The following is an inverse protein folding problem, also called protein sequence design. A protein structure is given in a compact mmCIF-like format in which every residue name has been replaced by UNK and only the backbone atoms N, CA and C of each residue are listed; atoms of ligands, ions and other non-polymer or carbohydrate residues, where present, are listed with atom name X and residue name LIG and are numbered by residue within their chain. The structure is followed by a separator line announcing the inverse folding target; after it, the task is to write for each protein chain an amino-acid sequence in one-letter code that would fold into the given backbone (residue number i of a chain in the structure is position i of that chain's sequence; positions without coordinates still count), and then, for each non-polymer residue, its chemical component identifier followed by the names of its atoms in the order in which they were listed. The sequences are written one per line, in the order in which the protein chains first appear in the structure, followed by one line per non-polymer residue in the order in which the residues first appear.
data_IF_528187618701
#
_entry.id   IF_528187618701
#
_cell.length_a   1.000
_cell.length_b   1.000
_cell.length_c   1.000
_cell.angle_alpha   90.00
_cell.angle_beta   90.00
_cell.angle_gamma   90.00
#
_symmetry.space_group_name_H-M   'P 1'
#
loop_
_entity.id
_entity.type
_entity.pdbx_description
1 polymer ?
#
# COMPACT_ATOMS: atom_id res chain seq x y z
N UNK A 1 -47.74 -23.89 -4.62
CA UNK A 1 -47.20 -24.56 -5.88
C UNK A 1 -48.19 -25.24 -5.90
N UNK A 2 -48.82 -24.66 -7.47
CA UNK A 2 -50.16 -26.09 -7.60
C UNK A 2 -49.14 -27.54 -8.50
N UNK A 3 -49.11 -28.45 -8.02
CA UNK A 3 -48.40 -29.79 -8.83
C UNK A 3 -49.82 -30.07 -8.68
N UNK A 4 -50.10 -30.50 -10.32
CA UNK A 4 -50.82 -31.48 -10.86
C UNK A 4 -50.93 -32.85 -9.82
N UNK A 5 -51.93 -33.89 -10.11
CA UNK A 5 -52.06 -34.86 -9.25
C UNK A 5 -51.14 -35.91 -9.51
N UNK A 6 -49.95 -36.59 -9.13
CA UNK A 6 -50.05 -37.40 -10.22
C UNK A 6 -49.55 -38.95 -9.42
N UNK A 7 -49.17 -40.04 -10.03
CA UNK A 7 -48.90 -41.01 -9.87
C UNK A 7 -47.51 -41.02 -8.87
N UNK A 8 -47.25 -42.49 -8.28
CA UNK A 8 -46.39 -43.48 -7.69
C UNK A 8 -44.73 -43.56 -8.97
N UNK A 9 -44.41 -42.19 -9.48
CA UNK A 9 -42.95 -42.37 -9.72
C UNK A 9 -41.86 -41.76 -8.79
N UNK A 10 -40.61 -41.82 -8.47
CA UNK A 10 -39.20 -41.24 -7.74
C UNK A 10 -39.87 -39.70 -8.02
N UNK A 11 -40.13 -38.89 -9.21
CA UNK A 11 -39.98 -38.06 -9.78
C UNK A 11 -41.42 -37.31 -10.61
N UNK A 12 -42.07 -36.58 -10.50
CA UNK A 12 -42.94 -36.16 -11.17
C UNK A 12 -42.31 -35.09 -12.22
N UNK A 13 -42.33 -35.29 -13.60
CA UNK A 13 -41.67 -34.35 -14.88
C UNK A 13 -43.22 -34.44 -15.60
N UNK A 14 -43.77 -33.43 -15.66
CA UNK A 14 -45.07 -32.85 -17.17
C UNK A 14 -44.36 -32.22 -17.72
N UNK A 15 -44.92 -32.94 -18.89
CA UNK A 15 -43.94 -32.40 -20.31
C UNK A 15 -44.56 -30.84 -20.45
N UNK A 16 -46.53 -30.84 -20.18
CA UNK A 16 -46.75 -29.52 -20.62
C UNK A 16 -47.09 -28.84 -19.46
N UNK A 17 -46.73 -29.44 -18.14
CA UNK A 17 -46.96 -28.70 -17.04
C UNK A 17 -46.06 -28.35 -15.99
N UNK A 18 -44.89 -29.16 -16.52
CA UNK A 18 -43.42 -29.03 -16.03
C UNK A 18 -42.78 -27.11 -16.58
N UNK A 19 -42.78 -26.54 -17.08
CA UNK A 19 -42.65 -25.43 -17.59
C UNK A 19 -43.98 -24.54 -17.70
N UNK A 20 -43.31 -23.48 -16.40
CA UNK A 20 -45.13 -22.34 -16.20
C UNK A 20 -44.22 -21.72 -14.99
N UNK A 21 -45.18 -20.68 -14.77
CA UNK A 21 -44.66 -19.61 -13.38
C UNK A 21 -44.27 -20.39 -12.23
N UNK A 22 -43.39 -19.82 -11.48
CA UNK A 22 -43.80 -20.19 -10.26
C UNK A 22 -43.71 -18.71 -8.84
N UNK A 23 -44.44 -18.81 -7.93
CA UNK A 23 -44.28 -18.37 -6.88
C UNK A 23 -44.76 -18.63 -5.87
N UNK A 24 -44.51 -18.36 -4.84
CA UNK A 24 -44.46 -18.15 -3.41
C UNK A 24 -45.13 -17.28 -2.38
N UNK A 25 -45.27 -16.23 -3.29
CA UNK A 25 -45.81 -14.96 -2.66
C UNK A 25 -46.93 -15.31 -1.11
N UNK A 26 -47.45 -16.47 -1.08
CA UNK A 26 -48.28 -16.61 -0.37
C UNK A 26 -47.64 -17.03 1.49
N UNK A 27 -46.05 -17.13 1.43
CA UNK A 27 -45.30 -17.29 2.75
C UNK A 27 -45.92 -16.71 3.79
N UNK A 28 -46.08 -17.26 5.09
CA UNK A 28 -46.07 -16.62 5.93
C UNK A 28 -44.34 -15.67 6.46
N UNK A 29 -44.94 -14.48 7.23
CA UNK A 29 -44.00 -14.06 7.92
C UNK A 29 -42.99 -14.73 8.92
N UNK A 30 -43.16 -15.82 9.37
CA UNK A 30 -42.20 -17.22 10.37
C UNK A 30 -41.79 -17.79 9.17
N UNK A 31 -41.72 -17.84 8.07
CA UNK A 31 -41.31 -18.68 6.76
C UNK A 31 -39.97 -18.55 6.85
N UNK A 32 -38.81 -19.88 6.30
CA UNK A 32 -37.49 -19.89 6.67
C UNK A 32 -36.92 -19.43 5.16
N UNK A 33 -37.67 -19.47 4.38
CA UNK A 33 -37.31 -19.38 3.05
C UNK A 33 -37.80 -17.72 2.19
N UNK A 34 -36.67 -17.09 1.59
CA UNK A 34 -37.30 -15.95 0.92
C UNK A 34 -38.19 -16.20 -0.03
N UNK A 35 -39.21 -15.00 -0.42
CA UNK A 35 -39.89 -15.01 -1.41
C UNK A 35 -39.16 -15.02 -2.85
N UNK A 36 -39.78 -15.70 -3.83
CA UNK A 36 -39.10 -16.94 -5.20
C UNK A 36 -40.33 -16.44 -6.40
N UNK A 37 -39.94 -16.01 -6.88
CA UNK A 37 -41.13 -16.23 -8.19
C UNK A 37 -39.82 -16.36 -9.62
N UNK A 38 -40.41 -16.87 -10.65
CA UNK A 38 -39.86 -17.61 -11.65
C UNK A 38 -41.06 -17.34 -13.30
N UNK A 39 -40.66 -17.53 -14.21
CA UNK A 39 -41.67 -17.23 -15.49
C UNK A 39 -40.81 -18.29 -16.01
N UNK A 40 -41.36 -19.05 -16.95
CA UNK A 40 -40.61 -20.12 -17.45
C UNK A 40 -39.63 -21.14 -17.17
N UNK A 41 -40.55 -21.37 -16.15
CA UNK A 41 -39.51 -22.60 -14.73
C UNK A 41 -39.82 -24.13 -15.24
N UNK A 42 -38.81 -25.13 -15.22
CA UNK A 42 -38.71 -26.60 -15.22
C UNK A 42 -38.76 -26.95 -14.06
N UNK A 43 -39.75 -27.70 -13.65
CA UNK A 43 -40.14 -28.38 -12.40
C UNK A 43 -40.05 -29.14 -12.56
N UNK A 44 -39.28 -30.01 -11.38
CA UNK A 44 -39.15 -31.32 -11.20
C UNK A 44 -39.11 -32.14 -9.95
N UNK A 45 -40.08 -32.89 -9.45
CA UNK A 45 -40.57 -32.91 -8.35
C UNK A 45 -40.66 -34.48 -8.02
N UNK A 46 -39.43 -34.86 -6.75
CA UNK A 46 -39.09 -35.91 -6.17
C UNK A 46 -39.78 -36.33 -4.90
N UNK A 47 -41.10 -37.08 -4.54
CA UNK A 47 -42.09 -37.25 -3.32
C UNK A 47 -41.16 -37.72 -2.62
N UNK A 48 -40.15 -39.00 -3.00
CA UNK A 48 -39.71 -39.58 -2.03
C UNK A 48 -38.39 -39.47 -1.83
N UNK A 49 -38.38 -37.99 -2.30
CA UNK A 49 -36.91 -37.54 -2.02
C UNK A 49 -36.89 -36.82 -0.39
N UNK A 50 -38.31 -36.42 -0.77
CA UNK A 50 -39.06 -34.58 -0.59
C UNK A 50 -38.24 -33.58 -0.67
N UNK A 51 -37.44 -33.28 -2.10
CA UNK A 51 -36.89 -32.81 -3.04
C UNK A 51 -37.79 -32.29 -4.47
N UNK A 52 -37.48 -30.64 -4.22
CA UNK A 52 -38.01 -30.17 -6.01
C UNK A 52 -37.03 -29.17 -6.25
N UNK A 53 -36.65 -29.33 -7.66
CA UNK A 53 -35.74 -28.82 -8.31
C UNK A 53 -36.28 -27.57 -9.77
N UNK A 54 -36.49 -26.77 -9.45
CA UNK A 54 -36.46 -25.64 -10.16
C UNK A 54 -35.18 -24.83 -11.19
N UNK A 55 -35.65 -25.10 -12.44
CA UNK A 55 -34.48 -24.32 -13.37
C UNK A 55 -34.91 -23.28 -14.44
N UNK A 56 -34.36 -22.58 -14.55
CA UNK A 56 -34.90 -21.04 -15.21
C UNK A 56 -34.67 -21.81 -16.97
N UNK A 57 -35.78 -21.50 -17.46
CA UNK A 57 -35.56 -21.60 -19.14
C UNK A 57 -35.23 -20.82 -19.71
N UNK A 58 -35.50 -19.37 -19.86
CA UNK A 58 -35.55 -17.86 -20.49
C UNK A 58 -35.13 -17.06 -19.44
N UNK A 59 -35.92 -16.58 -18.17
CA UNK A 59 -36.04 -15.34 -17.26
C UNK A 59 -35.39 -16.45 -15.77
N UNK A 60 -34.21 -15.01 -15.25
CA UNK A 60 -34.00 -15.62 -13.80
C UNK A 60 -35.13 -15.89 -13.12
N UNK A 61 -34.55 -15.97 -11.91
CA UNK A 61 -35.82 -16.32 -10.69
C UNK A 61 -35.11 -14.64 -10.08
N UNK A 62 -36.73 -14.21 -9.50
CA UNK A 62 -36.56 -12.98 -8.59
C UNK A 62 -36.66 -13.63 -7.40
N UNK A 63 -35.78 -12.77 -6.41
CA UNK A 63 -35.90 -13.35 -5.10
C UNK A 63 -35.77 -12.51 -4.35
N UNK A 64 -35.93 -12.39 -2.56
CA UNK A 64 -35.84 -11.28 -1.66
C UNK A 64 -36.82 -10.07 -2.23
N UNK A 65 -38.45 -10.49 -2.60
CA UNK A 65 -38.97 -9.75 -2.91
C UNK A 65 -38.88 -8.98 -4.14
N UNK A 66 -38.74 -9.76 -4.77
CA UNK A 66 -38.12 -9.36 -6.56
C UNK A 66 -37.21 -8.07 -6.67
N UNK A 67 -36.38 -7.89 -5.65
CA UNK A 67 -35.36 -6.71 -5.76
C UNK A 67 -34.02 -7.27 -6.13
N UNK A 68 -33.70 -8.84 -6.07
CA UNK A 68 -32.51 -9.37 -6.91
C UNK A 68 -33.01 -10.78 -7.65
N UNK A 69 -32.04 -10.67 -8.54
CA UNK A 69 -32.15 -11.90 -9.69
C UNK A 69 -30.89 -12.92 -9.19
N UNK A 70 -31.79 -14.45 -9.37
CA UNK A 70 -31.08 -15.62 -9.24
C UNK A 70 -30.98 -16.23 -10.58
N UNK A 71 -29.71 -16.70 -11.08
CA UNK A 71 -29.37 -17.42 -12.67
C UNK A 71 -28.52 -18.46 -12.20
N UNK A 72 -29.52 -19.67 -11.95
CA UNK A 72 -29.31 -21.38 -11.95
C UNK A 72 -30.31 -22.22 -11.88
N UNK A 73 -29.81 -22.99 -11.04
CA UNK A 73 -31.14 -23.72 -9.92
C UNK A 73 -31.29 -23.83 -9.18
N UNK A 74 -32.68 -23.89 -8.34
CA UNK A 74 -33.28 -24.53 -6.94
C UNK A 74 -33.21 -25.26 -6.52
N UNK A 75 -32.89 -26.06 -5.74
CA UNK A 75 -33.63 -27.49 -4.97
C UNK A 75 -34.06 -27.06 -3.79
N UNK A 76 -35.63 -27.06 -3.63
CA UNK A 76 -36.53 -27.36 -1.85
C UNK A 76 -36.11 -28.46 -1.73
N UNK A 77 -36.18 -28.29 -0.03
CA UNK A 77 -36.15 -29.72 0.68
C UNK A 77 -36.95 -28.52 2.35
N UNK A 78 -37.30 -30.01 2.91
CA UNK A 78 -37.52 -29.71 3.81
C UNK A 78 -37.33 -29.09 5.00
N UNK A 79 -35.68 -28.66 4.81
CA UNK A 79 -34.68 -28.70 5.50
C UNK A 79 -34.70 -26.62 4.54
N UNK A 80 -34.52 -26.83 3.76
CA UNK A 80 -34.12 -25.65 3.10
C UNK A 80 -33.74 -25.19 1.88
N UNK A 81 -33.84 -24.11 1.26
CA UNK A 81 -33.49 -24.07 -0.17
C UNK A 81 -32.64 -23.40 -0.56
N UNK A 82 -31.79 -24.26 -1.51
CA UNK A 82 -30.42 -24.27 -1.70
C UNK A 82 -30.23 -23.63 -3.36
N UNK A 83 -29.64 -22.99 -3.66
CA UNK A 83 -29.29 -22.35 -4.92
C UNK A 83 -27.82 -22.86 -5.46
N UNK A 84 -28.09 -23.22 -6.86
CA UNK A 84 -26.72 -23.49 -7.78
C UNK A 84 -26.61 -22.35 -8.78
N UNK A 85 -25.82 -21.49 -8.28
CA UNK A 85 -26.05 -20.40 -9.60
C UNK A 85 -25.32 -18.99 -8.79
N UNK A 86 -25.66 -17.76 -9.41
CA UNK A 86 -25.28 -16.42 -9.20
C UNK A 86 -26.40 -15.51 -8.76
N UNK A 87 -26.76 -15.06 -7.75
CA UNK A 87 -27.44 -14.44 -7.39
C UNK A 87 -26.68 -12.50 -7.51
N UNK A 88 -27.45 -11.70 -8.12
CA UNK A 88 -27.25 -10.60 -8.70
C UNK A 88 -27.70 -9.55 -8.14
N UNK A 89 -27.40 -8.38 -8.24
CA UNK A 89 -28.19 -7.37 -7.23
C UNK A 89 -26.60 -6.14 -7.89
N UNK A 90 -27.57 -4.45 -7.92
CA UNK A 90 -27.32 -3.67 -8.00
C UNK A 90 -25.63 -3.11 -7.71
N UNK A 91 -25.00 -3.74 -6.58
CA UNK A 91 -23.99 -3.79 -6.03
C UNK A 91 -23.20 -4.69 -6.48
N UNK A 92 -23.34 -5.74 -6.41
CA UNK A 92 -22.63 -7.54 -6.42
C UNK A 92 -23.23 -8.58 -7.30
N UNK A 93 -22.16 -9.42 -7.71
CA UNK A 93 -22.64 -10.50 -7.83
C UNK A 93 -22.21 -11.42 -6.56
N UNK A 94 -22.99 -12.78 -6.09
CA UNK A 94 -22.60 -13.79 -5.61
C UNK A 94 -22.79 -15.26 -5.70
N UNK A 95 -21.86 -16.28 -5.96
CA UNK A 95 -22.22 -17.02 -6.80
C UNK A 95 -21.38 -18.43 -6.00
N UNK A 96 -22.21 -19.45 -6.10
CA UNK A 96 -22.04 -20.56 -5.48
C UNK A 96 -22.79 -21.91 -6.10
N UNK A 97 -22.19 -22.97 -6.29
CA UNK A 97 -22.69 -23.94 -6.73
C UNK A 97 -23.79 -24.59 -5.20
N UNK A 98 -23.40 -24.34 -4.04
CA UNK A 98 -24.37 -24.49 -2.74
C UNK A 98 -24.34 -23.81 -2.15
N UNK A 99 -25.36 -22.70 -2.45
CA UNK A 99 -26.12 -21.42 -1.76
C UNK A 99 -27.23 -21.66 -1.03
N UNK A 100 -26.90 -21.41 0.41
CA UNK A 100 -28.28 -21.52 1.15
C UNK A 100 -29.10 -19.96 1.34
N UNK A 101 -30.58 -20.66 1.02
CA UNK A 101 -31.15 -19.29 0.40
C UNK A 101 -32.24 -19.46 1.58
N UNK A 102 -31.83 -18.43 2.81
CA UNK A 102 -32.79 -17.69 3.54
C UNK A 102 -33.70 -16.98 3.18
N UNK A 103 -34.89 -16.58 4.28
CA UNK A 103 -35.79 -15.31 3.98
C UNK A 103 -35.15 -14.19 3.56
N UNK A 104 -34.27 -13.60 4.20
CA UNK A 104 -33.42 -12.29 3.84
C UNK A 104 -32.09 -12.43 3.93
N UNK A 105 -31.27 -13.47 3.75
CA UNK A 105 -30.14 -13.80 3.94
C UNK A 105 -29.26 -14.99 2.93
N UNK A 106 -28.61 -14.98 2.27
CA UNK A 106 -27.56 -16.24 1.58
C UNK A 106 -26.59 -16.61 1.99
N UNK A 107 -25.81 -17.55 2.25
CA UNK A 107 -24.74 -18.27 3.04
C UNK A 107 -24.60 -19.41 1.60
N UNK A 108 -23.43 -19.47 1.79
CA UNK A 108 -22.26 -20.31 1.35
C UNK A 108 -21.24 -21.03 1.95
N UNK A 109 -20.44 -21.93 2.11
CA UNK A 109 -19.63 -22.23 2.16
C UNK A 109 -18.13 -22.61 1.34
N UNK A 110 -18.66 -22.17 -0.02
CA UNK A 110 -18.04 -21.64 -0.87
C UNK A 110 -18.41 -21.17 -1.96
N UNK A 111 -17.61 -19.91 -2.19
CA UNK A 111 -18.69 -19.09 -2.95
C UNK A 111 -17.50 -17.94 -3.97
N UNK A 112 -17.84 -17.24 -4.94
CA UNK A 112 -17.14 -16.21 -5.19
C UNK A 112 -18.65 -14.90 -4.71
N UNK A 113 -17.22 -13.77 -5.05
CA UNK A 113 -17.97 -12.08 -4.38
C UNK A 113 -17.37 -11.50 -5.85
N UNK A 114 -18.06 -10.99 -6.40
CA UNK A 114 -17.64 -9.45 -7.07
C UNK A 114 -18.41 -8.05 -6.83
N UNK A 115 -17.66 -7.30 -6.59
CA UNK A 115 -18.37 -5.85 -6.12
C UNK A 115 -18.42 -4.88 -6.73
N UNK A 116 -19.20 -4.65 -7.57
CA UNK A 116 -19.46 -3.18 -8.23
C UNK A 116 -18.38 -2.02 -7.66
N UNK A 117 -17.32 -1.40 -8.59
CA UNK A 117 -17.06 0.27 -8.48
C UNK A 117 -18.30 0.86 -8.65
N UNK A 118 -18.21 2.47 -8.69
CA UNK A 118 -19.33 3.32 -9.09
C UNK A 118 -19.66 3.38 -10.47
N UNK A 119 -18.17 2.81 -10.97
CA UNK A 119 -18.52 2.63 -12.41
C UNK A 119 -19.01 0.65 -12.46
N UNK A 120 -19.86 0.51 -12.96
CA UNK A 120 -20.87 -0.69 -12.92
C UNK A 120 -20.25 -1.35 -13.71
N UNK A 121 -19.62 -1.07 -14.63
CA UNK A 121 -19.13 -1.81 -15.85
C UNK A 121 -17.38 -2.21 -14.97
N UNK A 122 -16.73 -1.79 -13.85
CA UNK A 122 -15.55 -2.34 -13.25
C UNK A 122 -15.88 -2.71 -12.00
N UNK A 123 -14.94 -3.68 -11.17
CA UNK A 123 -15.09 -4.55 -10.13
C UNK A 123 -14.40 -3.44 -9.43
N UNK A 124 -14.35 -3.47 -7.93
CA UNK A 124 -13.96 -2.49 -6.93
C UNK A 124 -13.19 -3.90 -6.32
N UNK A 125 -13.91 -5.05 -6.27
CA UNK A 125 -13.38 -6.22 -5.50
C UNK A 125 -14.17 -7.36 -5.51
N UNK A 126 -12.77 -8.29 -6.35
CA UNK A 126 -13.32 -9.62 -6.22
C UNK A 126 -12.74 -10.64 -5.45
N UNK A 127 -13.59 -11.88 -5.24
CA UNK A 127 -12.56 -12.77 -3.75
C UNK A 127 -13.29 -14.17 -4.51
N UNK A 128 -12.28 -15.08 -4.64
CA UNK A 128 -13.21 -16.35 -5.00
C UNK A 128 -12.39 -17.78 -3.97
N UNK A 129 -13.49 -18.43 -3.76
CA UNK A 129 -13.00 -19.74 -2.69
C UNK A 129 -13.40 -19.12 -1.55
N UNK A 130 -14.51 -18.76 -1.24
CA UNK A 130 -14.94 -17.69 0.35
C UNK A 130 -15.78 -18.27 1.06
N UNK A 131 -15.73 -18.27 1.81
CA UNK A 131 -17.16 -18.78 3.19
C UNK A 131 -17.97 -16.96 3.08
N UNK A 132 -19.49 -17.11 2.59
CA UNK A 132 -19.92 -16.11 2.19
C UNK A 132 -21.28 -15.83 2.81
N UNK A 133 -21.36 -14.67 3.75
CA UNK A 133 -22.74 -14.28 3.98
C UNK A 133 -23.02 -13.29 3.65
N UNK A 134 -24.14 -13.06 3.41
CA UNK A 134 -25.11 -11.75 2.67
C UNK A 134 -26.10 -11.90 3.47
N UNK A 135 -26.28 -10.93 4.21
CA UNK A 135 -27.67 -10.38 5.00
C UNK A 135 -27.88 -9.14 4.53
N UNK A 136 -29.36 -9.06 3.75
CA UNK A 136 -30.46 -7.91 3.07
C UNK A 136 -31.17 -6.99 4.28
N UNK A 137 -31.18 -7.69 5.18
CA UNK A 137 -31.81 -6.88 6.12
C UNK A 137 -30.94 -5.81 6.89
N UNK A 138 -30.02 -6.32 7.41
CA UNK A 138 -28.78 -5.80 7.91
C UNK A 138 -28.01 -4.85 6.52
N UNK A 139 -27.88 -5.37 5.52
CA UNK A 139 -26.94 -4.63 4.57
C UNK A 139 -25.55 -5.03 4.82
N UNK A 140 -25.27 -6.22 4.80
CA UNK A 140 -23.71 -6.42 5.01
C UNK A 140 -23.64 -7.77 4.89
N UNK A 141 -22.54 -7.87 4.54
CA UNK A 141 -21.59 -8.81 3.83
C UNK A 141 -20.34 -9.19 4.37
N UNK A 142 -20.10 -11.12 4.89
CA UNK A 142 -19.25 -11.28 5.33
C UNK A 142 -18.30 -12.06 4.51
N UNK A 143 -17.14 -12.20 4.40
CA UNK A 143 -16.40 -13.47 3.67
C UNK A 143 -14.82 -13.37 4.14
N UNK A 144 -15.09 -14.84 4.21
CA UNK A 144 -13.76 -15.64 4.63
C UNK A 144 -12.56 -16.05 3.79
N UNK A 145 -11.67 -16.66 3.77
CA UNK A 145 -11.41 -16.80 2.92
C UNK A 145 -11.31 -18.74 2.76
N UNK A 146 -11.21 -19.33 2.37
CA UNK A 146 -11.07 -20.76 2.57
C UNK A 146 -10.11 -21.65 2.95
N UNK A 147 -9.13 -20.45 1.95
CA UNK A 147 -7.61 -21.20 1.82
C UNK A 147 -6.98 -19.84 2.44
N UNK A 148 -6.12 -20.47 3.30
CA UNK A 148 -4.93 -19.64 4.05
C UNK A 148 -3.98 -18.74 3.03
N UNK A 149 -3.86 -17.80 2.80
CA UNK A 149 -2.78 -16.90 2.18
C UNK A 149 -3.02 -16.57 0.32
N UNK A 150 -4.35 -17.23 0.26
CA UNK A 150 -5.38 -16.95 -0.84
C UNK A 150 -5.40 -15.38 -1.61
N UNK A 151 -5.48 -15.03 -2.75
CA UNK A 151 -5.03 -13.54 -2.60
C UNK A 151 -6.75 -13.01 -3.51
N UNK A 152 -7.03 -12.33 -2.44
CA UNK A 152 -8.24 -11.38 -3.20
C UNK A 152 -7.48 -9.86 -3.76
N UNK A 153 -8.56 -9.82 -4.76
CA UNK A 153 -8.29 -8.69 -5.60
C UNK A 153 -8.95 -7.42 -6.00
N UNK A 154 -8.81 -5.92 -5.82
CA UNK A 154 -9.17 -4.53 -5.85
C UNK A 154 -8.72 -4.31 -7.41
N UNK A 155 -9.54 -4.73 -7.93
CA UNK A 155 -9.28 -4.10 -9.92
C UNK A 155 -8.81 -2.85 -10.40
N UNK A 156 -9.83 -2.18 -9.38
CA UNK A 156 -9.66 -0.80 -9.71
C UNK A 156 -8.27 0.27 -9.15
N UNK A 157 -7.92 -0.57 -8.48
CA UNK A 157 -6.59 0.51 -7.48
C UNK A 157 -5.51 -0.95 -8.04
N UNK A 158 -5.27 -1.94 -8.66
CA UNK A 158 -4.69 -2.42 -9.42
C UNK A 158 -3.89 -3.73 -8.16
N UNK A 159 -4.54 -3.72 -7.10
CA UNK A 159 -3.83 -4.58 -5.92
C UNK A 159 -4.61 -6.21 -5.46
N UNK A 160 -3.62 -6.34 -5.01
CA UNK A 160 -3.93 -7.65 -4.45
C UNK A 160 -4.02 -7.76 -2.89
N UNK A 161 -4.36 -8.47 -2.06
CA UNK A 161 -4.45 -8.86 -0.34
C UNK A 161 -4.40 -10.30 -0.05
N UNK A 162 -3.54 -10.91 0.97
CA UNK A 162 -4.28 -12.29 1.17
C UNK A 162 -4.60 -11.97 2.38
N UNK A 163 -5.20 -11.03 2.96
CA UNK A 163 -5.72 -11.12 3.86
C UNK A 163 -7.39 -11.66 4.02
N UNK A 164 -7.65 -12.44 5.26
CA UNK A 164 -8.98 -13.53 4.93
C UNK A 164 -10.25 -12.97 5.32
N UNK A 165 -10.36 -11.79 5.99
CA UNK A 165 -11.54 -11.57 6.78
C UNK A 165 -12.08 -10.12 6.02
N UNK A 166 -13.68 -10.06 5.59
CA UNK A 166 -13.88 -9.09 4.76
C UNK A 166 -15.03 -8.83 5.14
N UNK A 167 -15.21 -7.56 5.87
CA UNK A 167 -16.49 -7.10 6.46
C UNK A 167 -16.86 -5.98 5.34
N UNK A 168 -18.24 -6.48 4.87
CA UNK A 168 -18.68 -5.30 4.07
C UNK A 168 -19.91 -4.35 4.66
N UNK A 169 -19.98 -3.22 4.91
CA UNK A 169 -21.36 -2.21 5.07
C UNK A 169 -21.75 -2.11 3.56
N UNK A 170 -22.92 -2.40 3.38
CA UNK A 170 -23.89 -1.74 1.84
C UNK A 170 -23.84 -0.30 1.79
N UNK A 171 -24.79 -0.07 3.25
CA UNK A 171 -25.10 1.81 3.71
C UNK A 171 -24.40 2.21 3.52
N UNK A 172 -23.07 2.02 4.33
CA UNK A 172 -21.92 3.06 4.27
C UNK A 172 -21.03 2.44 3.44
N UNK A 173 -21.74 1.87 2.27
CA UNK A 173 -20.48 1.47 1.07
C UNK A 173 -18.75 1.72 1.38
N UNK A 174 -18.36 0.77 2.64
CA UNK A 174 -17.41 0.83 3.11
C UNK A 174 -17.35 -0.84 3.21
N UNK A 175 -15.72 -1.50 3.11
CA UNK A 175 -15.38 -2.81 3.32
C UNK A 175 -14.47 -2.83 4.18
N UNK A 176 -14.35 -3.22 5.62
CA UNK A 176 -13.21 -3.59 6.21
C UNK A 176 -12.39 -5.17 5.84
N UNK A 177 -11.44 -4.55 6.08
CA UNK A 177 -9.99 -5.77 6.15
C UNK A 177 -9.28 -6.36 6.94
N UNK A 178 -9.50 -7.35 7.11
CA UNK A 178 -8.38 -7.43 8.28
C UNK A 178 -7.79 -9.05 8.16
N UNK A 179 -6.96 -9.61 8.66
CA UNK A 179 -6.30 -10.78 8.87
C UNK A 179 -7.27 -12.03 9.58
N UNK A 180 -7.76 -12.86 8.75
CA UNK A 180 -8.59 -13.73 9.25
C UNK A 180 -7.49 -14.69 10.76
N UNK A 181 -8.56 -15.21 11.65
CA UNK A 181 -7.90 -16.08 13.04
C UNK A 181 -7.26 -17.36 12.10
N UNK A 182 -7.25 -17.64 10.75
CA UNK A 182 -6.57 -18.82 10.67
C UNK A 182 -5.42 -18.05 9.83
N UNK A 183 -4.88 -16.83 9.63
CA UNK A 183 -3.77 -16.84 8.85
C UNK A 183 -2.28 -17.18 9.50
N UNK A 184 -2.19 -18.00 10.84
CA UNK A 184 -1.58 -18.11 11.72
C UNK A 184 0.07 -17.57 11.42
N UNK A 185 1.36 -18.15 10.87
CA UNK A 185 2.19 -17.53 10.55
C UNK A 185 2.33 -17.33 9.18
N UNK A 186 1.49 -16.94 8.49
CA UNK A 186 1.52 -15.85 6.93
C UNK A 186 1.36 -14.59 7.45
N UNK A 187 2.29 -13.85 6.83
CA UNK A 187 2.30 -12.57 7.24
C UNK A 187 0.91 -12.02 5.89
N UNK A 188 0.03 -10.80 6.55
CA UNK A 188 -0.94 -10.04 6.19
C UNK A 188 -0.52 -9.20 5.31
N UNK A 189 -0.37 -9.15 4.01
CA UNK A 189 0.49 -8.66 2.47
C UNK A 189 -0.61 -7.85 1.59
N UNK A 190 -0.30 -6.83 1.27
CA UNK A 190 -0.81 -6.05 0.10
C UNK A 190 0.31 -6.23 -0.90
N UNK A 191 0.30 -6.40 -2.02
CA UNK A 191 0.84 -5.96 -3.72
C UNK A 191 0.31 -5.51 -4.39
N UNK A 192 0.56 -4.48 -4.69
CA UNK A 192 0.17 -3.47 -6.05
C UNK A 192 0.72 -4.62 -7.35
N UNK A 193 -0.57 -4.34 -8.11
CA UNK A 193 -0.29 -5.03 -9.62
C UNK A 193 -0.12 -4.28 -10.22
N UNK A 194 1.66 -3.80 -10.76
CA UNK A 194 1.86 -2.65 -11.82
C UNK A 194 1.26 -3.26 -13.66
N UNK A 195 1.35 -2.71 -14.03
CA UNK A 195 1.11 -2.90 -15.77
C UNK A 195 2.49 -3.46 -15.92
N UNK A 196 3.55 -3.40 -15.20
CA UNK A 196 4.92 -3.90 -15.44
C UNK A 196 5.07 -4.52 -14.20
N UNK A 197 4.82 -6.20 -14.15
CA UNK A 197 5.39 -7.03 -12.93
C UNK A 197 6.49 -6.73 -12.40
N UNK A 198 7.19 -6.38 -13.06
CA UNK A 198 9.05 -6.17 -12.34
C UNK A 198 9.18 -5.27 -11.46
N UNK A 199 8.18 -4.19 -11.05
CA UNK A 199 8.19 -2.89 -10.08
C UNK A 199 6.92 -2.71 -9.00
N UNK A 200 6.50 -3.71 -8.79
CA UNK A 200 5.51 -4.34 -8.15
C UNK A 200 5.91 -4.03 -6.26
N UNK A 201 5.14 -2.68 -5.82
CA UNK A 201 5.13 -3.09 -4.37
C UNK A 201 4.63 -3.71 -3.39
N UNK A 202 5.21 -4.35 -3.15
CA UNK A 202 4.69 -5.48 -1.66
C UNK A 202 5.01 -5.15 -0.16
N UNK A 203 4.21 -5.09 1.03
CA UNK A 203 4.14 -4.51 1.91
C UNK A 203 2.83 -4.99 2.99
N UNK A 204 3.73 -5.98 4.18
CA UNK A 204 2.64 -6.20 5.86
C UNK A 204 2.11 -5.24 5.56
N UNK A 205 0.43 -5.47 6.15
CA UNK A 205 -0.14 -4.14 6.16
C UNK A 205 -1.90 -5.20 7.18
N UNK A 206 -2.20 -4.55 8.63
CA UNK A 206 -2.97 -5.15 9.02
C UNK A 206 -3.88 -5.03 9.33
N UNK A 207 -4.05 -4.09 8.93
CA UNK A 207 -5.74 -3.40 8.71
C UNK A 207 -6.13 -2.79 7.55
N UNK A 208 -7.12 -2.76 6.66
CA UNK A 208 -7.30 -1.95 5.66
C UNK A 208 -8.94 -1.58 5.41
N UNK A 209 -9.40 -0.52 5.17
CA UNK A 209 -10.59 -0.02 5.22
C UNK A 209 -11.07 0.74 3.31
N UNK A 210 -11.76 0.03 2.82
CA UNK A 210 -11.73 -0.18 1.67
C UNK A 210 -12.90 1.32 1.33
N UNK A 211 -13.01 2.15 1.19
CA UNK A 211 -14.05 3.16 0.63
C UNK A 211 -14.52 2.57 -1.53
N UNK A 212 -15.76 2.61 -1.16
CA UNK A 212 -16.15 2.08 -2.56
C UNK A 212 -16.87 3.03 -3.47
N UNK A 213 -17.12 4.13 -2.85
CA UNK A 213 -17.71 5.09 -3.57
C UNK A 213 -16.80 5.65 -3.99
N UNK A 214 -15.06 6.02 -3.61
CA UNK A 214 -14.35 6.54 -3.87
C UNK A 214 -12.97 5.82 -4.78
N UNK A 215 -13.39 4.73 -4.34
CA UNK A 215 -12.32 3.86 -4.71
C UNK A 215 -10.93 3.86 -4.04
N UNK A 216 -10.89 3.78 -2.98
CA UNK A 216 -9.94 4.20 -1.93
C UNK A 216 -9.49 3.43 -0.87
N UNK A 217 -8.04 2.87 -1.04
CA UNK A 217 -7.92 1.74 0.12
C UNK A 217 -6.99 2.67 1.30
N UNK A 218 -7.73 2.85 2.37
CA UNK A 218 -6.97 3.49 3.79
C UNK A 218 -6.20 2.30 4.10
N UNK A 219 -5.21 2.31 4.47
CA UNK A 219 -4.37 1.60 5.12
C UNK A 219 -3.59 1.56 6.40
N UNK A 220 -3.71 0.70 7.17
CA UNK A 220 -2.87 1.15 8.67
C UNK A 220 -2.14 0.17 9.56
N UNK A 221 -1.54 -0.13 9.87
CA UNK A 221 -0.87 -0.65 10.56
C UNK A 221 0.60 -1.35 9.72
N UNK A 222 1.18 -0.44 8.77
CA UNK A 222 2.08 -1.29 7.95
C UNK A 222 3.55 -0.71 8.98
N UNK A 223 4.12 -2.10 8.92
CA UNK A 223 5.39 -1.90 9.66
C UNK A 223 6.66 -1.00 9.25
N UNK A 224 6.76 -1.01 7.74
CA UNK A 224 7.32 -0.43 6.63
C UNK A 224 6.78 -0.83 5.56
N UNK A 225 8.03 -0.11 4.29
CA UNK A 225 7.21 -0.43 3.12
C UNK A 225 9.03 -0.13 1.95
N UNK A 226 9.20 -1.68 2.14
CA UNK A 226 10.57 -1.44 1.28
C UNK A 226 10.73 -1.37 -0.13
N UNK A 227 11.45 -0.47 -0.27
CA UNK A 227 11.87 0.39 -1.97
C UNK A 227 13.33 -0.26 -2.07
N UNK A 228 13.53 -0.64 -3.13
CA UNK A 228 15.11 -1.06 -3.33
C UNK A 228 15.85 -2.15 -2.36
N UNK A 229 16.74 -0.84 -1.89
CA UNK A 229 17.67 -1.11 -1.13
C UNK A 229 17.07 -0.64 0.35
N UNK A 230 16.50 -0.06 0.27
CA UNK A 230 15.43 1.34 1.19
C UNK A 230 14.33 0.05 1.90
N UNK A 231 14.14 0.95 3.30
CA UNK A 231 13.05 0.65 3.89
C UNK A 231 12.40 2.11 4.45
N UNK A 232 11.11 2.30 3.52
CA UNK A 232 10.07 3.66 4.25
C UNK A 232 9.46 3.10 5.12
N UNK A 233 9.21 3.76 6.23
CA UNK A 233 8.52 3.85 7.58
C UNK A 233 7.41 4.96 7.50
N UNK A 234 6.01 4.45 7.32
CA UNK A 234 5.10 5.12 6.71
C UNK A 234 4.93 5.93 8.61
N UNK A 235 4.25 7.41 8.47
CA UNK A 235 3.96 7.88 9.72
C UNK A 235 3.06 7.09 10.19
N UNK A 236 2.59 6.79 11.50
CA UNK A 236 1.94 6.10 12.02
C UNK A 236 1.03 4.68 11.54
N UNK A 237 2.08 4.42 10.62
CA UNK A 237 1.74 3.24 10.18
C UNK A 237 0.48 3.13 9.10
N UNK A 238 0.40 4.41 8.45
CA UNK A 238 -0.46 4.39 7.29
C UNK A 238 -0.41 5.07 6.01
N UNK A 239 -1.09 4.72 5.13
CA UNK A 239 -1.01 4.81 3.30
C UNK A 239 -2.30 4.64 3.16
N UNK A 240 -2.40 5.69 1.62
CA UNK A 240 -3.91 5.51 1.02
C UNK A 240 -2.90 5.17 -0.43
N UNK A 241 -4.32 4.23 -0.72
CA UNK A 241 -4.10 3.67 -2.46
C UNK A 241 -5.30 4.11 -3.01
N UNK A 242 -5.03 4.58 -4.09
CA UNK A 242 -6.05 4.99 -5.72
C UNK A 242 -5.87 3.89 -6.01
N UNK A 243 -6.59 4.99 -7.45
CA UNK A 243 -6.94 3.89 -8.82
C UNK A 243 -5.58 3.51 -9.37
N UNK A 244 -5.27 2.41 -10.06
CA UNK A 244 -4.06 2.31 -11.12
C UNK A 244 -2.66 2.20 -9.74
N UNK A 245 -2.71 1.72 -8.91
CA UNK A 245 -2.03 1.13 -7.69
C UNK A 245 -1.05 2.80 -7.33
N UNK A 246 -1.85 4.11 -7.43
CA UNK A 246 -0.89 5.16 -6.99
C UNK A 246 -1.42 4.94 -5.63
N UNK A 247 -0.01 5.69 -4.53
CA UNK A 247 -0.16 5.62 -3.44
C UNK A 247 0.41 7.16 -3.26
N UNK A 248 -0.70 7.75 -2.24
CA UNK A 248 -0.83 8.76 -2.42
C UNK A 248 0.54 9.48 -0.87
N UNK A 249 0.72 11.20 -1.43
CA UNK A 249 2.35 11.29 -0.53
C UNK A 249 2.33 10.65 0.79
N UNK A 250 3.25 10.29 1.18
CA UNK A 250 3.58 9.68 2.85
C UNK A 250 4.21 10.99 3.17
N UNK A 251 3.49 11.81 3.81
CA UNK A 251 3.88 13.01 5.14
C UNK A 251 4.60 12.77 6.25
N UNK A 252 5.53 13.41 6.49
CA UNK A 252 6.38 12.89 8.23
C UNK A 252 7.11 11.56 8.16
N UNK A 253 6.99 10.47 7.01
CA UNK A 253 8.01 8.86 6.74
C UNK A 253 9.56 9.11 7.34
N UNK A 254 9.49 8.44 7.51
CA UNK A 254 11.33 8.06 7.87
C UNK A 254 11.59 6.96 6.50
N UNK A 255 13.17 7.33 6.46
CA UNK A 255 13.82 6.26 5.34
C UNK A 255 15.02 5.45 5.86
N UNK A 256 15.61 4.25 5.63
CA UNK A 256 16.92 3.85 5.99
C UNK A 256 17.07 3.51 4.83
N UNK A 257 18.37 4.35 4.38
CA UNK A 257 19.31 3.92 3.34
C UNK A 257 19.64 2.81 3.60
N UNK A 258 19.56 1.82 3.62
CA UNK A 258 20.07 0.51 3.40
C UNK A 258 19.55 -0.37 4.55
N UNK A 259 18.16 -1.56 4.55
CA UNK A 259 17.69 -2.33 4.95
C UNK A 259 18.71 -2.81 5.93
N UNK A 260 20.06 -3.13 5.54
CA UNK A 260 20.76 -4.55 6.23
C UNK A 260 21.79 -3.89 7.14
N UNK A 261 22.59 -3.04 6.24
CA UNK A 261 23.49 -2.12 7.00
C UNK A 261 23.00 -0.68 8.26
N UNK A 262 21.88 -0.25 7.58
CA UNK A 262 21.40 0.76 7.54
C UNK A 262 22.29 2.23 8.26
N UNK A 263 22.99 2.26 7.80
CA UNK A 263 23.95 3.28 7.01
C UNK A 263 23.37 4.58 7.43
N UNK A 264 22.31 5.24 6.76
CA UNK A 264 21.74 6.21 6.79
C UNK A 264 20.64 6.67 7.51
N UNK A 265 19.85 7.45 7.91
CA UNK A 265 18.20 7.57 8.57
C UNK A 265 18.47 9.43 7.54
N UNK A 266 17.05 9.21 7.68
CA UNK A 266 16.43 10.83 6.85
C UNK A 266 15.18 10.50 7.23
N UNK A 267 14.99 11.29 8.28
CA UNK A 267 13.53 11.84 8.49
C UNK A 267 12.70 13.05 7.97
N UNK A 268 11.48 13.08 8.49
CA UNK A 268 10.77 14.42 8.04
C UNK A 268 10.43 14.00 6.78
N UNK A 269 10.45 12.94 5.74
CA UNK A 269 10.16 12.68 4.68
C UNK A 269 8.99 13.10 3.88
N UNK A 270 8.99 13.36 3.04
CA UNK A 270 7.77 13.74 1.91
C UNK A 270 8.22 12.69 0.69
N UNK A 271 7.50 11.88 0.81
CA UNK A 271 7.74 10.20 -0.04
C UNK A 271 6.55 10.09 -1.06
N UNK A 272 6.92 9.97 -1.97
CA UNK A 272 6.49 9.30 -2.99
C UNK A 272 6.80 8.07 -3.82
N UNK A 273 5.84 6.56 -3.13
CA UNK A 273 6.25 5.32 -4.07
C UNK A 273 5.76 5.12 -5.64
N UNK A 274 6.75 4.81 -6.57
CA UNK A 274 5.71 4.58 -7.62
C UNK A 274 6.21 3.41 -7.90
N UNK A 275 6.32 2.48 -7.39
CA UNK A 275 7.06 0.80 -7.58
C UNK A 275 7.76 0.47 -6.87
N UNK A 276 8.03 -0.96 -6.61
CA UNK A 276 9.42 -1.31 -5.77
C UNK A 276 10.49 -0.99 -5.91
N UNK A 277 11.06 -0.55 -7.03
CA UNK A 277 12.11 0.02 -7.24
C UNK A 277 12.09 1.72 -7.44
N UNK A 278 10.93 2.53 -7.26
CA UNK A 278 10.79 3.42 -7.78
C UNK A 278 10.64 4.30 -6.26
N UNK A 279 11.12 5.74 -5.98
CA UNK A 279 10.60 6.62 -5.43
C UNK A 279 11.26 7.71 -5.48
N UNK A 280 10.38 8.93 -4.94
CA UNK A 280 10.97 10.23 -5.20
C UNK A 280 10.93 10.71 -3.60
N UNK A 281 11.67 11.62 -2.81
CA UNK A 281 11.51 11.90 -1.64
C UNK A 281 12.59 13.23 -1.87
N UNK A 282 12.06 14.46 -0.58
CA UNK A 282 12.58 15.08 0.04
C UNK A 282 12.75 14.65 1.71
N UNK A 283 13.84 15.53 2.75
CA UNK A 283 13.98 14.90 4.10
C UNK A 283 15.05 15.52 4.73
N UNK A 284 15.12 15.09 5.85
CA UNK A 284 16.16 15.60 7.12
C UNK A 284 17.45 14.63 7.48
N UNK A 285 18.48 14.33 6.64
CA UNK A 285 19.37 13.70 7.02
C UNK A 285 20.11 14.67 8.59
N UNK A 286 20.51 13.75 9.72
CA UNK A 286 21.29 14.01 10.88
C UNK A 286 22.65 13.97 10.50
N UNK A 287 23.80 14.81 10.42
CA UNK A 287 25.08 14.67 10.49
C UNK A 287 25.01 15.09 11.42
N UNK A 288 25.77 13.63 12.11
CA UNK A 288 26.82 14.03 13.23
C UNK A 288 28.05 13.60 13.55
N UNK A 289 28.70 14.63 14.10
CA UNK A 289 30.39 14.90 14.02
C UNK A 289 30.91 14.12 15.31
N UNK A 290 32.49 13.71 15.35
CA UNK A 290 32.96 13.24 16.32
C UNK A 290 32.81 13.39 17.43
N UNK A 291 32.23 14.86 17.68
CA UNK A 291 31.90 15.25 19.27
C UNK A 291 30.76 15.43 19.82
N UNK A 292 29.87 14.48 18.73
CA UNK A 292 28.17 14.20 18.94
C UNK A 292 27.41 15.91 18.53
N UNK A 293 28.02 16.38 17.89
CA UNK A 293 27.71 17.37 17.36
C UNK A 293 26.61 17.30 16.43
N UNK A 294 24.97 17.78 16.48
CA UNK A 294 24.06 17.61 15.49
C UNK A 294 23.61 18.07 14.70
N UNK A 295 23.60 18.69 13.17
CA UNK A 295 23.68 19.23 12.33
C UNK A 295 22.64 18.92 11.33
N UNK A 296 21.10 19.25 11.22
CA UNK A 296 19.86 18.91 9.91
C UNK A 296 20.50 19.00 8.61
N UNK A 297 20.89 18.30 7.68
CA UNK A 297 21.09 18.78 6.48
C UNK A 297 19.91 18.26 5.94
N UNK A 298 19.20 19.14 4.92
CA UNK A 298 18.50 18.93 3.90
C UNK A 298 19.16 18.34 2.89
N UNK A 299 17.83 17.37 2.42
CA UNK A 299 17.93 16.33 1.37
C UNK A 299 17.03 16.55 0.44
N UNK A 300 17.13 17.33 -0.61
CA UNK A 300 16.38 18.40 -1.62
C UNK A 300 16.10 17.00 -2.83
N UNK A 301 16.79 15.76 -2.60
CA UNK A 301 16.29 14.69 -3.79
C UNK A 301 16.71 13.55 -3.24
N UNK A 302 15.80 13.06 -3.19
CA UNK A 302 16.21 11.13 -2.97
C UNK A 302 15.40 10.11 -3.84
N UNK A 303 16.00 9.57 -4.25
CA UNK A 303 15.46 8.74 -5.21
C UNK A 303 16.44 7.09 -5.10
N UNK A 304 15.72 6.06 -5.87
CA UNK A 304 16.68 4.85 -6.56
C UNK A 304 17.35 5.04 -7.87
N UNK A 305 18.63 4.72 -8.10
CA UNK A 305 19.27 4.91 -8.88
C UNK A 305 19.08 3.64 -9.83
N UNK A 306 19.91 3.81 -11.17
CA UNK A 306 19.95 2.02 -12.32
C UNK A 306 20.51 1.01 -11.36
N UNK A 307 21.05 1.13 -10.85
CA UNK A 307 21.59 -0.10 -9.66
C UNK A 307 20.96 -0.21 -8.48
N UNK A 308 19.80 0.38 -8.36
CA UNK A 308 18.47 0.14 -7.34
C UNK A 308 19.17 0.39 -6.39
N UNK A 309 19.91 1.24 -5.72
CA UNK A 309 20.45 1.76 -4.54
C UNK A 309 19.78 3.28 -4.19
N UNK A 310 19.33 3.66 -3.04
CA UNK A 310 19.04 4.83 -2.21
C UNK A 310 20.21 5.79 -2.94
N UNK A 311 20.32 7.36 -3.20
CA UNK A 311 20.39 8.49 -3.68
C UNK A 311 19.94 9.73 -3.06
N UNK A 312 20.72 9.96 -2.19
CA UNK A 312 20.21 11.23 -1.69
C UNK A 312 20.96 12.41 -1.85
N UNK A 313 20.26 13.39 -2.44
CA UNK A 313 21.71 14.79 -3.01
C UNK A 313 20.81 16.24 -2.04
N UNK A 314 21.84 17.07 -1.42
CA UNK A 314 21.27 18.18 -1.00
C UNK A 314 22.40 19.24 -1.07
N UNK A 315 22.13 20.54 -0.88
CA UNK A 315 23.11 21.52 -0.93
C UNK A 315 23.01 22.35 0.64
N UNK A 316 23.76 22.81 0.82
CA UNK A 316 24.53 23.50 2.33
C UNK A 316 23.44 24.99 1.89
N UNK A 317 22.76 25.63 2.26
CA UNK A 317 22.07 27.23 2.04
C UNK A 317 23.43 28.03 2.00
N UNK A 318 23.21 28.98 1.23
CA UNK A 318 24.25 29.72 1.06
C UNK A 318 24.78 30.50 2.28
N UNK A 319 23.95 31.22 3.13
CA UNK A 319 24.11 32.07 4.18
C UNK A 319 24.45 30.81 5.53
N UNK A 320 24.30 29.43 5.00
CA UNK A 320 25.25 28.70 6.06
C UNK A 320 26.19 28.19 6.00
N UNK A 321 26.86 27.76 6.72
CA UNK A 321 28.27 26.70 6.98
C UNK A 321 27.92 25.71 7.94
N UNK A 322 28.29 24.26 6.91
CA UNK A 322 28.15 23.55 7.95
C UNK A 322 29.10 23.11 8.42
N UNK A 323 29.37 22.76 9.95
CA UNK A 323 30.74 22.38 10.67
C UNK A 323 30.89 20.39 10.13
N UNK A 324 32.14 20.18 9.28
CA UNK A 324 32.31 18.86 8.95
C UNK A 324 33.06 18.25 10.19
N UNK A 325 34.07 19.09 11.11
CA UNK A 325 34.35 18.88 12.32
C UNK A 325 34.64 20.41 13.10
N UNK A 326 34.86 19.88 14.45
CA UNK A 326 34.51 21.57 15.18
C UNK A 326 35.65 22.80 14.69
N UNK A 327 36.94 22.44 13.80
CA UNK A 327 37.31 23.77 13.24
C UNK A 327 37.15 23.75 11.79
N UNK A 328 36.32 22.91 11.01
CA UNK A 328 36.14 22.66 9.85
C UNK A 328 35.45 22.62 9.13
N UNK A 329 34.95 24.16 8.27
CA UNK A 329 33.76 24.54 8.15
C UNK A 329 33.19 24.57 6.50
N UNK A 330 32.42 23.80 5.95
CA UNK A 330 31.69 23.28 4.53
C UNK A 330 30.54 24.30 3.72
N UNK A 331 31.08 24.38 2.55
CA UNK A 331 29.79 25.14 1.91
C UNK A 331 29.67 24.05 0.60
N UNK A 332 28.10 23.94 0.07
CA UNK A 332 27.89 23.13 -1.20
C UNK A 332 27.36 22.39 -1.25
N UNK A 333 27.41 21.02 -2.13
CA UNK A 333 26.84 19.82 -2.14
C UNK A 333 27.18 18.59 -1.57
N UNK A 334 26.19 17.51 -1.12
CA UNK A 334 26.31 16.52 -0.50
C UNK A 334 25.67 15.55 -0.93
N UNK A 335 26.15 14.32 -1.31
CA UNK A 335 25.74 12.87 -1.61
C UNK A 335 26.14 12.32 -0.66
N UNK A 336 24.64 10.88 -0.21
CA UNK A 336 24.74 10.09 0.43
C UNK A 336 24.19 9.11 -0.49
N UNK A 337 24.73 7.71 -0.22
CA UNK A 337 24.68 6.89 -1.04
C UNK A 337 24.03 5.23 -0.30
N UNK A 338 23.19 4.68 -0.23
CA UNK A 338 23.07 3.69 0.34
C UNK A 338 23.76 2.49 0.61
N UNK A 339 25.19 2.30 0.35
CA UNK A 339 25.67 1.57 0.37
C UNK A 339 27.24 1.39 0.44
N UNK A 340 27.68 3.14 1.16
CA UNK A 340 28.60 3.51 2.12
C UNK A 340 27.97 4.73 2.73
N UNK A 341 29.13 3.96 4.05
CA UNK A 341 28.69 5.07 5.34
C UNK A 341 29.12 6.63 5.10
N UNK A 342 29.95 6.32 4.69
CA UNK A 342 30.65 8.13 4.13
C UNK A 342 29.82 8.66 3.00
N UNK A 343 29.67 10.29 3.62
CA UNK A 343 29.62 10.92 2.81
C UNK A 343 29.93 11.82 2.15
N UNK A 344 29.61 12.19 0.47
CA UNK A 344 30.43 12.73 -0.07
C UNK A 344 30.31 14.45 -0.17
N UNK A 345 31.33 14.91 0.14
CA UNK A 345 30.76 16.69 -0.25
C UNK A 345 31.58 16.98 -1.61
N UNK A 346 30.93 17.81 -1.95
CA UNK A 346 31.38 18.64 -2.90
C UNK A 346 31.19 19.88 -2.90
N UNK A 347 32.64 20.98 -2.81
CA UNK A 347 32.25 21.99 -2.67
C UNK A 347 33.19 23.12 -2.31
N UNK A 348 33.14 23.48 -1.08
CA UNK A 348 34.14 24.34 -0.46
C UNK A 348 35.05 24.24 1.03
N UNK A 349 35.68 24.28 1.80
CA UNK A 349 35.73 24.06 2.84
C UNK A 349 36.69 24.88 3.76
N UNK A 350 36.68 25.35 4.67
CA UNK A 350 37.95 26.53 5.47
C UNK A 350 38.06 26.03 6.71
N UNK A 351 39.08 26.09 7.10
CA UNK A 351 39.36 26.02 8.55
C UNK A 351 38.56 27.11 9.64
N UNK A 352 38.01 27.07 10.50
CA UNK A 352 37.42 27.65 11.49
C UNK A 352 37.79 28.11 12.54
N UNK A 353 38.30 29.56 12.83
CA UNK A 353 39.04 29.82 14.24
C UNK A 353 38.29 31.26 14.64
N UNK A 354 38.41 31.21 15.81
CA UNK A 354 37.80 32.66 16.33
C UNK A 354 38.70 33.90 16.23
N UNK A 355 39.76 33.80 15.43
CA UNK A 355 41.33 34.76 15.51
C UNK A 355 40.49 36.09 14.43
N UNK A 356 39.83 37.28 14.74
CA UNK A 356 39.11 37.91 13.88
C UNK A 356 40.03 38.70 12.94
N UNK A 357 41.39 39.34 12.89
CA UNK A 357 42.50 39.67 12.33
C UNK A 357 42.39 38.75 10.81
N UNK A 358 42.38 37.64 10.62
CA UNK A 358 42.82 36.77 9.55
C UNK A 358 41.46 36.06 9.16
N UNK A 359 41.12 36.86 8.07
CA UNK A 359 40.11 36.10 6.95
C UNK A 359 40.90 34.84 6.46
N UNK A 360 40.30 33.36 6.55
CA UNK A 360 40.66 32.34 5.61
C UNK A 360 39.85 32.26 4.57
N UNK A 361 40.91 31.53 3.68
CA UNK A 361 39.90 31.61 2.10
C UNK A 361 39.43 30.20 1.84
N UNK A 362 38.23 30.06 1.37
CA UNK A 362 37.72 28.69 0.90
C UNK A 362 38.33 28.07 -0.22
N UNK A 363 39.01 26.92 0.47
CA UNK A 363 40.03 26.08 -0.57
C UNK A 363 38.53 24.86 -1.03
N UNK A 364 38.93 24.84 -2.58
CA UNK A 364 37.88 23.72 -3.34
C UNK A 364 38.67 22.48 -2.64
N UNK A 365 37.10 21.44 -2.26
CA UNK A 365 36.99 20.43 -2.06
C UNK A 365 35.83 19.65 -2.57
N UNK A 366 36.48 18.39 -3.12
CA UNK A 366 35.67 17.37 -3.37
C UNK A 366 36.23 16.05 -2.78
N UNK A 367 35.21 15.35 -1.92
CA UNK A 367 35.68 13.85 -1.32
C UNK A 367 34.71 13.41 -0.43
N UNK A 368 34.83 12.45 -0.18
CA UNK A 368 34.47 11.40 0.32
C UNK A 368 34.40 11.20 2.08
N UNK A 369 33.20 11.75 2.95
CA UNK A 369 33.98 12.00 4.65
C UNK A 369 33.49 10.82 5.34
N UNK A 370 33.86 9.82 5.99
CA UNK A 370 33.44 9.62 7.33
C UNK A 370 33.16 10.89 8.46
N UNK A 371 32.11 11.00 8.95
CA UNK A 371 31.56 11.75 9.99
C UNK A 371 32.36 11.86 11.15
N UNK A 372 32.92 10.64 11.65
CA UNK A 372 33.74 10.21 12.45
C UNK A 372 35.44 10.66 12.62
N UNK A 373 35.83 10.57 11.14
CA UNK A 373 36.97 11.05 10.84
C UNK A 373 37.38 11.61 9.81
N UNK A 374 37.29 13.20 10.05
CA UNK A 374 37.02 13.99 8.90
C UNK A 374 38.51 14.35 8.73
N UNK A 375 39.24 14.65 7.68
CA UNK A 375 40.58 14.29 6.76
C UNK A 375 40.38 15.26 5.84
N UNK A 376 41.01 16.52 5.63
CA UNK A 376 41.27 17.63 4.16
C UNK A 376 42.37 17.17 3.33
N UNK A 377 42.66 16.56 2.79
CA UNK A 377 43.97 17.01 1.50
C UNK A 377 44.01 18.06 1.48
N UNK A 378 45.33 18.51 1.91
CA UNK A 378 45.85 20.27 1.47
C UNK A 378 47.17 19.90 0.34
N UNK A 379 47.45 18.87 0.00
CA UNK A 379 48.68 18.39 -1.02
C UNK A 379 48.52 19.76 -2.22
N UNK A 380 47.33 20.07 -2.82
CA UNK A 380 47.55 20.87 -3.90
C UNK A 380 46.13 22.12 -3.49
N UNK A 381 46.34 22.68 -2.98
CA UNK A 381 45.19 23.46 -2.38
C UNK A 381 44.71 24.51 -3.72
N UNK A 382 43.42 25.03 -3.90
CA UNK A 382 42.63 26.12 -4.90
C UNK A 382 41.55 26.38 -3.93
N UNK A 383 41.52 27.88 -4.50
CA UNK A 383 40.42 28.38 -4.10
C UNK A 383 39.38 28.15 -5.18
N UNK A 384 38.39 29.02 -5.00
CA UNK A 384 37.04 29.21 -6.25
C UNK A 384 37.48 29.28 -7.30
N UNK A 385 38.19 30.07 -7.86
CA UNK A 385 38.75 30.74 -9.17
C UNK A 385 40.23 29.96 -9.63
N UNK A 386 39.91 28.69 -9.34
CA UNK A 386 40.97 27.59 -9.48
C UNK A 386 42.38 28.11 -9.10
N UNK A 387 42.74 29.42 -8.35
CA UNK A 387 43.77 29.35 -8.36
C UNK A 387 45.02 28.66 -6.95
N UNK A 388 45.96 28.41 -6.91
CA UNK A 388 46.98 28.35 -5.79
C UNK A 388 46.81 28.54 -5.32
N UNK A 389 46.36 28.13 -3.77
CA UNK A 389 46.58 28.61 -2.61
C UNK A 389 47.47 27.98 -1.95
N UNK A 390 48.71 29.16 -0.97
CA UNK A 390 49.27 28.44 0.13
C UNK A 390 48.94 27.90 1.39
N UNK A 391 49.56 26.91 2.24
CA UNK A 391 49.28 27.00 3.79
C UNK A 391 50.37 27.25 4.65
N UNK A 392 49.89 27.91 5.71
CA UNK A 392 50.55 28.13 6.60
C UNK A 392 50.35 27.82 8.34
N UNK A 393 51.16 28.81 9.13
CA UNK A 393 50.55 28.57 10.41
C UNK A 393 50.86 30.05 10.88
N UNK A 394 49.54 30.09 11.34
CA UNK A 394 49.73 31.51 12.59
C UNK A 394 49.93 31.15 13.93
N UNK A 395 51.12 32.12 14.40
CA UNK A 395 51.21 32.11 15.53
C UNK A 395 50.52 33.48 16.46
N UNK A 396 50.09 33.49 17.21
CA UNK A 396 49.02 34.25 17.75
C UNK A 396 49.47 34.83 19.33
N UNK A 397 50.22 35.98 19.18
CA UNK A 397 51.48 36.36 20.74
C UNK A 397 50.51 36.41 21.83
N UNK A 398 49.76 36.41 21.32
CA UNK A 398 48.18 37.62 22.54
C UNK A 398 47.76 36.34 22.73
N UNK A 399 47.90 34.96 22.60
CA UNK A 399 46.99 33.80 23.05
C UNK A 399 47.65 32.88 23.05
N UNK A 400 48.97 32.64 22.95
CA UNK A 400 49.82 31.48 22.75
C UNK A 400 49.16 30.43 22.07
N UNK A 401 48.61 30.75 20.73
CA UNK A 401 47.93 29.32 19.72
C UNK A 401 48.18 29.29 18.71
N UNK A 402 48.15 28.63 18.23
CA UNK A 402 48.75 28.33 16.48
C UNK A 402 47.53 27.92 15.41
N UNK A 403 47.10 28.63 14.42
CA UNK A 403 46.25 28.60 14.02
C UNK A 403 46.37 28.01 12.29
N UNK A 404 46.26 27.11 11.79
CA UNK A 404 46.06 26.75 10.26
C UNK A 404 45.72 27.68 9.64
N UNK A 405 46.13 28.51 8.35
CA UNK A 405 45.59 29.11 7.52
C UNK A 405 45.88 28.81 6.19
N UNK A 406 45.07 29.46 5.00
CA UNK A 406 45.18 29.46 3.63
C UNK A 406 45.28 31.02 3.10
N UNK A 407 45.95 31.22 2.09
CA UNK A 407 46.63 32.17 2.17
C UNK A 407 46.81 32.28 0.20
N UNK A 408 46.10 33.16 -0.12
CA UNK A 408 47.28 33.73 -1.96
C UNK A 408 48.56 34.17 -1.41
N UNK A 409 49.55 33.87 -1.98
CA UNK A 409 50.86 34.57 -2.26
C UNK A 409 50.97 36.09 -2.91
N UNK A 410 49.88 35.95 -3.55
CA UNK A 410 49.78 37.22 -4.18
C UNK A 410 49.72 38.50 -2.92
N UNK A 411 48.25 38.28 -2.34
CA UNK A 411 48.03 39.48 -1.32
C UNK A 411 49.15 39.64 -0.43
N UNK A 412 50.21 40.46 -0.76
CA UNK A 412 50.68 41.08 0.58
C UNK A 412 49.92 41.64 1.78
N UNK A 413 50.18 41.19 2.62
CA UNK A 413 49.36 41.26 4.00
C UNK A 413 50.07 42.72 4.27
N UNK A 414 50.09 44.01 4.01
CA UNK A 414 50.25 45.26 4.72
C UNK A 414 49.95 45.24 6.15
N UNK A 415 50.76 45.09 6.67
CA UNK A 415 51.41 44.99 8.44
C UNK A 415 50.42 46.11 8.41
N UNK A 416 49.66 46.15 9.66
CA UNK A 416 48.75 46.92 10.50
C UNK A 416 49.19 48.13 10.77
#
# INVERSE_FOLDING_TARGET
YQTSTSHSTEYLLLPDATVGNSSNFDLPESAKYPLVSGVNVRTEWYPKQDRMFQTKIDSNFHIFKMKYNFDGKMTLSPQDLRGDGKLMWDEANFASNDMVLWRNKATAASSSIQIFAVDPSKFAFECNNVKGVVDFDTRTGHFNTNVVGSYTHFPYNHYSSNMSDYLWDMNKKTMEIKPGTSMGIIKPMFAGLPQDAKDSVKFECHYAKFDLVKNVLFMEKIPYIDVADSRVYPFDGRAVVREKAYMDRLDSSRIEANKIDKFHEIKNCRTFIHGGNNLAATGYYRYIDKYKTEQPLYVDSIRIDKDKHLVGYGRIAEDKILKLDKKIGFKGMFEIISTRRAIEFMGFVKPMHSFVKMETLWLRYTDVVDPQNVVIDVRNPRDKDNKRLSIGVYYANDSNHVYPILFDLKRRYSDP
#
